data_IF_803099338414
#
_entry.id   IF_803099338414
#
_cell.length_a   1.000
_cell.length_b   1.000
_cell.length_c   1.000
_cell.angle_alpha   90.00
_cell.angle_beta   90.00
_cell.angle_gamma   90.00
#
_symmetry.space_group_name_H-M   'P 1'
#
loop_
_entity.id
_entity.type
_entity.pdbx_description
1 polymer ?
#
# COMPACT_ATOMS: atom_id res chain seq x y z
N UNK A 1 -25.42 39.60 39.43
CA UNK A 1 -25.66 40.26 38.12
C UNK A 1 -25.13 39.35 37.23
N UNK A 2 -26.21 38.28 37.26
CA UNK A 2 -27.31 38.07 36.23
C UNK A 2 -27.15 37.34 34.55
N UNK A 3 -27.03 36.58 33.83
CA UNK A 3 -26.81 36.19 32.48
C UNK A 3 -28.79 36.18 31.99
N UNK A 4 -28.47 36.46 30.88
CA UNK A 4 -29.86 37.24 30.03
C UNK A 4 -29.27 36.46 28.77
N UNK A 5 -31.24 35.66 27.85
CA UNK A 5 -31.23 34.34 27.90
C UNK A 5 -31.50 33.86 26.32
N UNK A 6 -31.42 32.85 26.10
CA UNK A 6 -31.61 32.18 24.49
C UNK A 6 -33.40 32.44 24.08
N UNK A 7 -33.03 32.86 22.69
CA UNK A 7 -34.56 33.28 22.22
C UNK A 7 -34.63 32.30 20.98
N UNK A 8 -35.42 31.44 21.06
CA UNK A 8 -35.97 30.13 20.54
C UNK A 8 -37.02 30.94 19.08
N UNK A 9 -36.44 30.81 18.31
CA UNK A 9 -37.03 30.96 17.15
C UNK A 9 -38.02 29.75 16.14
N UNK A 10 -39.30 29.69 16.57
CA UNK A 10 -40.38 28.62 15.71
C UNK A 10 -41.09 30.01 15.03
N UNK A 11 -40.77 29.36 13.77
CA UNK A 11 -41.06 29.81 12.18
C UNK A 11 -41.03 28.95 10.81
N UNK A 12 -42.43 28.05 11.13
CA UNK A 12 -43.19 28.88 9.60
C UNK A 12 -44.26 27.92 9.43
N UNK A 13 -45.46 28.33 9.98
CA UNK A 13 -46.54 27.69 9.18
C UNK A 13 -46.80 27.92 7.82
N UNK A 14 -47.83 27.16 7.13
CA UNK A 14 -48.23 27.06 5.84
C UNK A 14 -48.89 25.39 5.13
N UNK A 15 -49.41 24.98 5.21
CA UNK A 15 -50.67 25.95 4.34
C UNK A 15 -52.16 24.75 4.19
N UNK A 16 -53.32 25.25 4.40
CA UNK A 16 -54.44 25.61 3.72
C UNK A 16 -55.07 23.84 2.84
N UNK A 17 -56.04 23.42 3.27
CA UNK A 17 -56.83 23.80 2.37
C UNK A 17 -58.58 22.71 2.79
N UNK A 18 -59.29 23.68 3.54
CA UNK A 18 -60.88 23.65 3.68
C UNK A 18 -61.37 23.04 2.13
N UNK A 19 -62.18 21.68 1.81
CA UNK A 19 -62.79 21.78 1.46
C UNK A 19 -63.65 20.30 1.61
N UNK A 20 -65.06 20.15 2.05
CA UNK A 20 -66.15 19.31 1.08
C UNK A 20 -67.40 19.42 2.57
N UNK A 21 -68.48 20.12 2.06
CA UNK A 21 -69.73 19.81 2.62
C UNK A 21 -70.18 18.32 2.18
N UNK A 22 -70.43 17.34 3.66
CA UNK A 22 -71.55 16.33 3.19
C UNK A 22 -72.33 16.00 4.39
N UNK A 23 -73.71 16.19 4.15
CA UNK A 23 -75.18 15.57 3.68
C UNK A 23 -75.30 14.83 5.47
N UNK A 24 -76.29 15.25 5.95
CA UNK A 24 -76.86 14.57 7.44
C UNK A 24 -77.91 14.04 6.32
N UNK A 25 -78.33 12.62 6.65
CA UNK A 25 -79.23 11.60 6.54
C UNK A 25 -79.54 11.11 7.65
N UNK A 26 -80.43 10.96 8.07
CA UNK A 26 -81.20 10.41 9.60
C UNK A 26 -81.17 9.40 9.72
N UNK A 27 -81.26 9.18 11.48
CA UNK A 27 -81.39 8.18 12.01
C UNK A 27 -82.26 6.59 11.86
N UNK A 28 -82.00 5.78 11.49
CA UNK A 28 -82.92 4.23 11.12
C UNK A 28 -82.24 3.68 12.19
N UNK A 29 -82.94 2.98 12.80
CA UNK A 29 -83.36 1.76 13.89
C UNK A 29 -83.42 0.66 13.43
N UNK A 30 -82.26 -0.06 13.74
CA UNK A 30 -81.76 -1.35 13.57
C UNK A 30 -81.56 -2.08 14.61
N UNK A 31 -82.13 -2.28 15.88
CA UNK A 31 -82.49 -3.84 16.52
C UNK A 31 -81.49 -4.64 16.40
N UNK A 32 -80.95 -4.82 17.59
CA UNK A 32 -80.17 -5.63 18.44
C UNK A 32 -79.97 -7.16 18.01
N UNK A 33 -78.93 -7.44 17.08
CA UNK A 33 -78.46 -9.01 16.82
C UNK A 33 -77.14 -9.24 17.65
N UNK A 34 -77.25 -10.59 18.60
CA UNK A 34 -76.59 -10.70 19.48
C UNK A 34 -75.34 -11.37 18.43
N UNK A 35 -74.32 -11.48 17.58
CA UNK A 35 -72.90 -12.11 17.40
C UNK A 35 -71.66 -11.25 17.55
N UNK A 36 -70.79 -11.24 18.33
CA UNK A 36 -70.12 -10.61 18.36
C UNK A 36 -68.35 -11.48 17.80
N UNK A 37 -68.27 -11.80 16.56
CA UNK A 37 -67.36 -12.29 15.84
C UNK A 37 -65.96 -11.52 16.75
N UNK A 38 -65.23 -12.26 17.50
CA UNK A 38 -63.73 -12.25 18.07
C UNK A 38 -63.05 -11.01 17.66
N UNK A 39 -62.44 -10.09 17.75
CA UNK A 39 -62.05 -9.14 16.56
C UNK A 39 -60.16 -10.81 16.87
N UNK A 40 -59.51 -10.69 15.74
CA UNK A 40 -58.46 -10.97 16.16
C UNK A 40 -57.71 -9.48 15.58
N UNK A 41 -57.08 -8.50 16.20
CA UNK A 41 -56.54 -7.42 16.56
C UNK A 41 -55.42 -7.89 15.81
N UNK A 42 -55.00 -8.18 14.37
CA UNK A 42 -54.52 -8.32 14.21
C UNK A 42 -53.11 -6.59 14.03
N UNK A 43 -52.43 -6.53 15.06
CA UNK A 43 -51.88 -5.17 15.11
C UNK A 43 -50.66 -5.66 13.99
N UNK A 44 -49.87 -4.37 13.28
CA UNK A 44 -48.88 -4.61 12.41
C UNK A 44 -47.79 -5.54 13.58
N UNK A 45 -47.36 -6.93 13.30
CA UNK A 45 -46.04 -7.40 13.61
C UNK A 45 -44.72 -6.41 13.19
N UNK A 46 -44.02 -6.07 14.16
CA UNK A 46 -42.83 -5.29 14.04
C UNK A 46 -42.42 -5.91 13.15
N UNK A 47 -41.64 -4.95 11.51
CA UNK A 47 -41.08 -5.83 10.90
C UNK A 47 -39.35 -5.61 11.67
N UNK A 48 -39.02 -5.08 12.69
CA UNK A 48 -37.75 -4.75 13.73
C UNK A 48 -37.27 -5.62 13.27
N UNK A 49 -37.31 -6.77 13.13
CA UNK A 49 -36.38 -7.78 13.55
C UNK A 49 -35.89 -7.88 12.03
N UNK A 50 -36.44 -7.29 10.64
CA UNK A 50 -35.98 -7.96 9.54
C UNK A 50 -34.71 -7.18 8.65
N UNK A 51 -35.04 -5.89 9.67
CA UNK A 51 -33.85 -4.88 8.93
C UNK A 51 -32.29 -5.13 9.73
N UNK A 52 -32.23 -5.75 11.03
CA UNK A 52 -31.37 -6.00 11.31
C UNK A 52 -30.31 -7.33 10.66
N UNK A 53 -31.20 -8.29 10.42
CA UNK A 53 -31.01 -9.37 9.52
C UNK A 53 -29.77 -9.06 8.12
N UNK A 54 -30.65 -8.10 7.78
CA UNK A 54 -30.49 -7.71 6.24
C UNK A 54 -28.93 -7.11 6.45
N UNK A 55 -29.02 -6.19 7.41
CA UNK A 55 -27.46 -5.50 7.27
C UNK A 55 -26.20 -6.16 7.56
N UNK A 56 -26.33 -7.44 8.26
CA UNK A 56 -25.99 -8.88 8.44
C UNK A 56 -25.32 -9.14 6.87
N UNK A 57 -26.47 -9.77 6.22
CA UNK A 57 -25.99 -9.94 4.43
C UNK A 57 -25.29 -8.75 4.06
N UNK A 58 -25.81 -8.00 3.89
CA UNK A 58 -25.26 -6.88 2.87
C UNK A 58 -23.16 -6.95 3.02
N UNK A 59 -23.07 -6.72 4.43
CA UNK A 59 -22.31 -6.69 5.49
C UNK A 59 -21.16 -8.15 4.59
N UNK A 60 -21.46 -9.45 4.72
CA UNK A 60 -21.35 -10.31 4.69
C UNK A 60 -21.20 -10.60 2.68
N UNK A 61 -21.65 -10.16 2.25
CA UNK A 61 -21.23 -9.99 0.62
C UNK A 61 -20.78 -8.73 0.40
N UNK A 62 -19.96 -7.94 0.73
CA UNK A 62 -19.27 -6.67 0.86
C UNK A 62 -17.92 -7.06 1.26
N UNK A 63 -17.88 -7.26 2.54
CA UNK A 63 -16.58 -8.06 3.07
C UNK A 63 -15.60 -8.55 2.05
N UNK A 64 -15.17 -9.98 1.24
CA UNK A 64 -14.83 -10.66 0.53
C UNK A 64 -13.92 -9.77 -0.65
N UNK A 65 -14.77 -8.57 -0.97
CA UNK A 65 -14.20 -7.69 -1.58
C UNK A 65 -13.30 -6.99 -0.84
N UNK A 66 -13.67 -6.30 0.32
CA UNK A 66 -13.40 -5.42 1.14
C UNK A 66 -11.84 -5.67 1.68
N UNK A 67 -11.89 -7.32 1.86
CA UNK A 67 -9.96 -7.66 2.39
C UNK A 67 -9.48 -7.94 0.94
N UNK A 68 -10.21 -8.14 0.20
CA UNK A 68 -9.33 -8.41 -1.29
C UNK A 68 -8.76 -6.99 -1.61
N UNK A 69 -9.65 -5.52 -1.54
CA UNK A 69 -8.95 -4.90 -1.37
C UNK A 69 -7.65 -4.36 -0.75
N UNK A 70 -7.95 -4.63 0.75
CA UNK A 70 -6.83 -4.29 1.88
C UNK A 70 -5.97 -5.24 1.16
N UNK A 71 -6.02 -6.58 1.17
CA UNK A 71 -4.65 -7.42 1.05
C UNK A 71 -3.96 -6.50 -0.31
N UNK A 72 -4.76 -6.30 -1.26
CA UNK A 72 -3.85 -5.96 -1.99
C UNK A 72 -3.08 -4.79 -2.15
N UNK A 73 -3.70 -3.89 -1.38
CA UNK A 73 -2.83 -2.08 -0.92
C UNK A 73 -1.95 -2.82 -0.18
N UNK A 74 -2.11 -3.86 0.99
CA UNK A 74 -0.96 -3.90 1.72
C UNK A 74 0.61 -4.70 0.99
N UNK A 75 0.10 -5.70 -0.33
CA UNK A 75 0.82 -6.32 -0.92
C UNK A 75 1.79 -5.24 -1.64
N UNK A 76 1.22 -4.18 -2.53
CA UNK A 76 1.66 -2.48 -3.17
C UNK A 76 2.50 -2.15 -2.18
N UNK A 77 2.00 -1.67 -0.80
CA UNK A 77 2.58 -0.97 0.36
C UNK A 77 3.77 -1.63 0.45
N UNK A 78 3.80 -2.85 0.63
CA UNK A 78 5.34 -4.00 1.16
C UNK A 78 6.51 -3.76 -0.34
N UNK A 79 5.80 -3.78 -1.21
CA UNK A 79 6.54 -3.65 -2.52
C UNK A 79 7.07 -2.63 -2.73
N UNK A 80 6.64 -0.91 -2.27
CA UNK A 80 7.07 0.20 -2.41
C UNK A 80 8.17 0.12 -1.87
N UNK A 81 7.77 0.17 -0.16
CA UNK A 81 8.65 -0.51 0.90
C UNK A 81 10.16 -0.75 0.63
N UNK A 82 10.02 -2.10 -0.32
CA UNK A 82 11.19 -2.69 -0.71
C UNK A 82 12.08 -1.91 -1.69
N UNK A 83 11.10 -1.19 -2.90
CA UNK A 83 11.36 -0.23 -3.44
C UNK A 83 12.97 0.57 -2.98
N UNK A 84 11.96 1.47 -2.37
CA UNK A 84 12.51 2.78 -1.56
C UNK A 84 14.15 1.94 -0.85
N UNK A 85 14.07 0.94 0.11
CA UNK A 85 15.17 0.46 0.73
C UNK A 85 16.18 -0.06 -0.59
N UNK A 86 15.55 -0.72 -2.05
CA UNK A 86 16.61 -0.85 -2.69
C UNK A 86 17.41 -0.31 -3.26
N UNK A 87 16.73 1.07 -3.32
CA UNK A 87 17.26 2.46 -3.70
C UNK A 87 18.10 2.98 -2.73
N UNK A 88 17.81 2.97 -1.43
CA UNK A 88 18.63 4.07 -0.57
C UNK A 88 20.12 3.16 -0.38
N UNK A 89 19.90 1.90 -0.09
CA UNK A 89 21.33 0.80 -0.48
C UNK A 89 21.84 0.76 -1.72
N UNK A 90 21.46 1.34 -2.53
CA UNK A 90 22.64 1.39 -4.33
C UNK A 90 22.86 2.42 -3.70
N UNK A 91 22.21 3.86 -2.98
CA UNK A 91 22.56 5.27 -3.13
C UNK A 91 24.26 5.08 -1.96
N UNK A 92 23.86 4.93 -0.97
CA UNK A 92 24.74 4.13 0.34
C UNK A 92 25.87 3.48 -0.14
N UNK A 93 25.76 2.52 -1.17
CA UNK A 93 26.76 1.92 -1.64
C UNK A 93 27.64 2.12 -2.53
N UNK A 94 27.04 3.34 -3.72
CA UNK A 94 27.40 4.46 -4.66
C UNK A 94 28.65 5.45 -3.77
N UNK A 95 28.10 6.04 -2.83
CA UNK A 95 28.74 6.83 -1.69
C UNK A 95 30.13 5.79 -1.26
N UNK A 96 29.76 5.03 -0.69
CA UNK A 96 30.98 4.45 0.12
C UNK A 96 31.91 3.92 -1.09
N UNK A 97 31.61 3.63 -2.26
CA UNK A 97 32.60 3.33 -3.11
C UNK A 97 33.30 4.81 -3.81
N UNK A 98 32.36 5.72 -4.28
CA UNK A 98 32.76 7.32 -4.50
C UNK A 98 33.54 7.76 -3.39
N UNK A 99 33.88 7.55 -1.90
CA UNK A 99 34.81 7.90 -1.39
C UNK A 99 35.75 7.25 -0.81
N UNK A 100 36.34 6.21 -1.75
CA UNK A 100 37.02 5.32 -0.86
C UNK A 100 38.35 4.83 -2.45
N UNK A 101 39.78 5.13 -2.01
CA UNK A 101 40.90 4.82 -2.91
C UNK A 101 41.46 4.01 -2.21
N UNK A 102 42.47 3.08 -3.56
CA UNK A 102 43.33 1.62 -3.45
C UNK A 102 44.06 2.14 -2.36
N UNK A 103 44.49 3.44 -1.59
CA UNK A 103 45.36 4.01 -0.63
C UNK A 103 44.55 3.56 1.03
N UNK A 104 43.72 4.05 0.93
CA UNK A 104 42.62 4.13 2.09
C UNK A 104 41.33 3.41 2.23
N UNK A 105 41.74 2.19 1.79
CA UNK A 105 40.58 0.23 2.01
C UNK A 105 40.33 0.05 0.89
N UNK A 106 40.91 0.79 -0.27
CA UNK A 106 39.97 0.26 -1.59
C UNK A 106 38.86 0.87 -1.80
N UNK A 107 38.39 0.91 -3.21
CA UNK A 107 37.13 0.17 -3.74
C UNK A 107 36.75 -1.21 -3.00
N UNK A 108 36.47 -1.15 -1.77
CA UNK A 108 36.29 -2.85 -1.42
C UNK A 108 35.02 -2.86 -1.88
N UNK A 109 34.62 -3.55 -2.91
CA UNK A 109 33.30 -4.37 -3.23
C UNK A 109 33.01 -5.48 -1.65
N UNK A 110 33.57 -5.79 -1.17
CA UNK A 110 33.48 -6.64 0.01
C UNK A 110 32.70 -6.07 1.46
N UNK A 111 33.80 -4.47 1.43
CA UNK A 111 33.25 -3.35 2.35
C UNK A 111 32.09 -2.98 1.93
N UNK A 112 31.77 -2.87 0.69
CA UNK A 112 30.18 -2.26 0.41
C UNK A 112 29.34 -3.41 0.34
N UNK A 113 29.47 -4.96 0.09
CA UNK A 113 28.84 -5.58 0.57
C UNK A 113 28.29 -5.50 2.02
N UNK A 114 28.65 -4.83 2.88
CA UNK A 114 28.33 -5.22 4.25
C UNK A 114 27.99 -4.00 4.23
N UNK A 115 27.76 -2.62 4.01
CA UNK A 115 27.42 -1.48 4.32
C UNK A 115 25.76 -1.60 3.37
N UNK A 116 25.80 -2.34 2.41
CA UNK A 116 24.22 -2.66 1.20
C UNK A 116 23.29 -3.82 2.39
N UNK A 117 24.10 -4.35 2.83
CA UNK A 117 23.87 -5.67 4.00
C UNK A 117 23.17 -5.32 4.78
N UNK A 118 23.63 -4.10 5.13
CA UNK A 118 23.33 -3.54 6.70
C UNK A 118 21.89 -2.93 6.43
N UNK A 119 22.09 -2.20 5.44
CA UNK A 119 20.33 -1.39 4.82
C UNK A 119 19.19 -2.28 4.51
N UNK A 120 19.81 -3.52 4.07
CA UNK A 120 19.12 -4.17 3.62
C UNK A 120 18.39 -5.11 4.95
N UNK A 121 19.16 -5.01 5.99
CA UNK A 121 18.55 -6.38 7.09
C UNK A 121 17.62 -6.59 7.48
N UNK A 122 16.22 -5.74 7.18
CA UNK A 122 14.97 -5.56 7.31
C UNK A 122 14.49 -6.13 6.24
N UNK A 123 14.98 -6.22 4.89
CA UNK A 123 13.97 -6.68 3.96
C UNK A 123 14.78 -8.81 3.74
N UNK A 124 15.91 -8.64 3.29
CA UNK A 124 16.26 -9.74 3.37
C UNK A 124 17.48 -10.25 3.95
N UNK A 125 17.56 -11.56 4.23
CA UNK A 125 18.73 -11.94 4.84
C UNK A 125 19.83 -12.88 3.42
N UNK A 126 19.30 -13.02 2.53
CA UNK A 126 20.19 -13.81 1.43
C UNK A 126 20.55 -12.65 0.53
N UNK A 127 21.78 -12.15 0.41
CA UNK A 127 22.35 -11.14 -0.18
C UNK A 127 23.52 -11.73 -1.10
N UNK A 128 23.64 -11.87 -1.98
CA UNK A 128 24.86 -11.91 -3.64
C UNK A 128 25.43 -10.31 -3.49
N UNK A 129 27.23 -10.68 -2.45
CA UNK A 129 27.63 -9.56 -2.43
C UNK A 129 28.48 -8.85 -4.24
N UNK A 130 28.68 -7.45 -3.81
CA UNK A 130 28.81 -6.85 -5.19
C UNK A 130 29.43 -7.33 -6.65
N UNK A 131 28.86 -7.90 -7.92
CA UNK A 131 29.67 -8.04 -8.63
C UNK A 131 30.27 -7.08 -9.81
N UNK A 132 31.43 -6.53 -9.71
CA UNK A 132 31.75 -5.78 -11.01
C UNK A 132 31.77 -6.32 -12.24
N UNK A 133 31.44 -5.30 -13.37
CA UNK A 133 30.89 -5.74 -14.45
C UNK A 133 31.57 -4.69 -15.52
N UNK A 134 31.84 -5.00 -16.23
CA UNK A 134 32.71 -4.78 -17.17
C UNK A 134 32.56 -3.24 -18.04
N UNK A 135 30.63 -3.31 -18.27
CA UNK A 135 30.01 -2.05 -19.35
C UNK A 135 29.51 -1.72 -18.92
N UNK A 136 29.06 -0.07 -19.46
CA UNK A 136 28.03 0.83 -18.73
C UNK A 136 26.74 -0.09 -18.81
N UNK A 137 25.84 0.59 -18.40
CA UNK A 137 24.44 0.22 -18.07
C UNK A 137 23.76 0.41 -19.70
N UNK A 138 22.86 -0.54 -20.09
CA UNK A 138 21.68 -1.57 -19.36
C UNK A 138 22.27 -2.86 -18.82
N UNK A 139 22.16 -3.09 -17.96
CA UNK A 139 22.59 -4.72 -17.35
C UNK A 139 21.65 -5.61 -17.73
N UNK A 140 22.37 -6.71 -18.35
CA UNK A 140 21.76 -7.82 -18.69
C UNK A 140 21.52 -9.40 -17.95
N UNK A 141 20.71 -9.32 -17.47
CA UNK A 141 20.36 -10.29 -16.64
C UNK A 141 20.84 -11.95 -16.87
N UNK A 142 21.86 -12.41 -16.55
CA UNK A 142 22.46 -13.81 -16.46
C UNK A 142 23.83 -13.58 -17.32
N UNK A 143 24.36 -12.66 -17.52
CA UNK A 143 25.47 -12.10 -18.58
C UNK A 143 26.08 -11.07 -17.01
N UNK A 144 25.77 -10.28 -16.49
CA UNK A 144 26.72 -9.18 -15.76
C UNK A 144 25.63 -9.23 -14.12
N UNK A 145 24.82 -9.97 -13.78
CA UNK A 145 24.24 -10.42 -12.94
C UNK A 145 23.28 -11.54 -12.76
N UNK A 146 23.61 -12.76 -11.56
CA UNK A 146 22.09 -13.84 -11.43
C UNK A 146 21.34 -13.02 -11.09
N UNK A 147 20.19 -13.10 -12.19
CA UNK A 147 18.38 -12.71 -11.36
C UNK A 147 18.61 -13.03 -10.30
N UNK A 148 17.73 -12.75 -9.27
CA UNK A 148 17.74 -12.63 -8.13
C UNK A 148 16.46 -13.94 -7.62
N UNK A 149 16.73 -14.77 -6.79
CA UNK A 149 15.92 -15.68 -6.65
C UNK A 149 14.31 -14.53 -5.42
N UNK A 150 13.53 -15.13 -5.55
CA UNK A 150 12.82 -15.01 -4.25
C UNK A 150 13.02 -14.59 -2.63
N UNK A 151 13.06 -13.05 -2.58
CA UNK A 151 13.41 -12.70 -1.52
C UNK A 151 14.75 -12.28 -1.36
N UNK A 152 15.72 -12.60 -2.18
CA UNK A 152 17.11 -12.60 -2.48
C UNK A 152 17.56 -11.09 -3.34
N UNK A 153 18.38 -10.53 -2.57
CA UNK A 153 19.35 -9.17 -3.15
C UNK A 153 20.30 -10.07 -3.94
N UNK A 154 20.77 -8.95 -5.53
CA UNK A 154 21.94 -9.36 -6.19
C UNK A 154 22.19 -7.61 -6.40
N UNK A 155 23.56 -7.37 -6.08
CA UNK A 155 24.19 -6.35 -5.92
C UNK A 155 25.30 -6.06 -7.77
N UNK A 156 24.62 -5.58 -8.50
CA UNK A 156 26.08 -5.01 -9.52
C UNK A 156 26.71 -3.62 -9.78
N UNK A 157 27.86 -3.18 -10.00
CA UNK A 157 28.35 -2.24 -10.05
C UNK A 157 29.69 -2.37 -11.17
N UNK A 158 29.06 -1.00 -11.52
CA UNK A 158 30.18 -1.07 -12.73
C UNK A 158 30.78 0.16 -12.55
N UNK A 159 32.33 0.26 -12.65
CA UNK A 159 33.11 1.56 -12.39
C UNK A 159 34.05 1.55 -14.00
N UNK A 160 34.00 2.90 -14.45
CA UNK A 160 34.17 2.75 -15.54
C UNK A 160 35.70 2.30 -16.38
N UNK A 161 35.85 2.08 -17.42
CA UNK A 161 36.82 1.48 -18.06
C UNK A 161 38.79 1.73 -17.49
N UNK A 162 38.63 2.70 -17.07
CA UNK A 162 39.86 2.89 -16.29
C UNK A 162 39.85 3.18 -14.77
N UNK A 163 38.79 2.30 -14.10
CA UNK A 163 38.95 2.44 -12.00
C UNK A 163 38.24 1.00 -12.04
N UNK A 164 39.10 0.15 -11.39
CA UNK A 164 38.67 -1.09 -10.91
C UNK A 164 37.68 -0.67 -9.31
N UNK A 165 36.63 -1.10 -9.28
CA UNK A 165 36.08 -1.32 -7.83
C UNK A 165 36.33 -2.47 -6.91
N UNK A 166 36.79 -3.08 -7.79
CA UNK A 166 37.86 -4.09 -6.85
C UNK A 166 39.07 -4.10 -6.30
N UNK A 167 39.67 -2.97 -6.24
CA UNK A 167 40.76 -1.93 -5.75
C UNK A 167 42.00 -2.83 -6.33
N UNK A 168 42.10 -3.21 -7.62
CA UNK A 168 43.28 -3.25 -8.12
C UNK A 168 43.95 -2.17 -9.09
N UNK A 169 43.20 -1.14 -9.78
CA UNK A 169 43.59 0.06 -10.47
C UNK A 169 44.03 1.46 -9.20
N UNK A 170 44.35 2.02 -9.80
CA UNK A 170 44.89 3.30 -9.30
C UNK A 170 43.62 4.20 -9.93
N UNK A 171 42.74 4.80 -8.64
CA UNK A 171 41.20 5.28 -9.45
C UNK A 171 41.46 6.51 -9.54
N UNK A 172 41.40 6.86 -10.66
CA UNK A 172 41.05 8.88 -11.50
C UNK A 172 40.39 9.63 -11.01
N UNK A 173 40.67 10.80 -10.49
CA UNK A 173 39.94 11.31 -10.39
C UNK A 173 38.37 11.61 -11.21
N UNK A 174 37.43 12.18 -10.59
CA UNK A 174 36.25 12.00 -11.16
C UNK A 174 35.71 11.13 -12.00
N UNK A 175 35.85 9.93 -12.18
CA UNK A 175 35.28 8.89 -12.31
C UNK A 175 33.63 8.90 -11.67
N UNK A 176 33.14 8.26 -12.90
CA UNK A 176 31.97 7.55 -12.56
C UNK A 176 32.00 6.65 -12.34
N UNK A 177 31.21 6.12 -11.01
CA UNK A 177 30.94 4.80 -10.23
C UNK A 177 29.44 4.18 -10.71
N UNK A 178 28.10 3.52 -11.03
CA UNK A 178 27.17 2.80 -11.33
C UNK A 178 26.89 1.77 -10.67
N UNK A 179 25.89 1.95 -9.61
CA UNK A 179 25.64 0.82 -8.37
C UNK A 179 24.51 0.14 -8.84
N UNK A 180 23.65 -0.58 -9.16
CA UNK A 180 22.70 -1.43 -9.11
C UNK A 180 22.10 -2.68 -8.12
N UNK A 181 20.83 -2.71 -7.55
CA UNK A 181 20.82 -3.63 -6.43
C UNK A 181 19.31 -4.26 -7.23
N UNK A 182 19.11 -5.72 -7.31
CA UNK A 182 18.43 -5.88 -7.75
C UNK A 182 17.72 -6.98 -6.68
N UNK A 183 16.57 -6.94 -6.33
CA UNK A 183 15.26 -7.43 -5.33
C UNK A 183 14.49 -8.73 -5.69
N UNK A 184 14.80 -9.57 -5.39
CA UNK A 184 13.20 -10.76 -6.06
C UNK A 184 12.24 -10.59 -5.06
N UNK A 185 11.22 -9.60 -5.45
CA UNK A 185 10.11 -9.75 -4.61
C UNK A 185 9.05 -11.04 -4.94
N UNK A 186 8.83 -11.65 -3.53
CA UNK A 186 7.71 -12.93 -3.58
C UNK A 186 6.52 -11.95 -3.77
N UNK A 187 5.53 -12.26 -4.05
CA UNK A 187 3.92 -11.76 -4.18
C UNK A 187 3.38 -12.81 -3.83
N UNK A 188 3.29 -13.57 -2.79
CA UNK A 188 2.61 -15.05 -2.57
C UNK A 188 2.34 -15.41 -3.72
N UNK A 189 2.82 -15.93 -4.64
CA UNK A 189 2.53 -16.10 -6.44
C UNK A 189 1.04 -15.78 -6.61
N UNK A 190 0.61 -14.92 -6.33
CA UNK A 190 -0.74 -14.16 -6.56
C UNK A 190 -0.84 -13.46 -8.08
N UNK A 191 0.40 -13.29 -8.96
CA UNK A 191 0.71 -12.49 -10.04
C UNK A 191 1.84 -13.41 -10.87
N UNK A 192 1.68 -14.31 -10.49
CA UNK A 192 2.71 -15.67 -11.16
C UNK A 192 3.85 -16.06 -11.32
N UNK A 193 4.69 -15.37 -10.01
CA UNK A 193 6.01 -15.52 -9.81
C UNK A 193 6.96 -14.11 -9.14
N UNK A 194 7.94 -14.77 -9.02
CA UNK A 194 8.80 -13.68 -8.32
C UNK A 194 9.30 -12.60 -10.05
N UNK A 195 9.06 -11.18 -9.19
CA UNK A 195 9.07 -10.11 -9.70
C UNK A 195 10.72 -9.40 -9.37
N UNK A 196 11.58 -8.95 -10.00
CA UNK A 196 12.65 -8.26 -9.89
C UNK A 196 12.90 -6.35 -9.40
N UNK A 197 12.80 -6.29 -8.61
CA UNK A 197 12.64 -4.81 -8.13
C UNK A 197 14.27 -4.23 -8.25
N UNK A 198 14.22 -3.31 -8.61
CA UNK A 198 15.72 -2.32 -8.84
C UNK A 198 15.56 -0.99 -8.23
N UNK A 199 16.75 -0.67 -7.61
CA UNK A 199 17.24 0.39 -7.49
C UNK A 199 18.78 0.66 -7.84
N UNK A 200 18.55 1.80 -8.15
CA UNK A 200 20.27 2.66 -8.78
C UNK A 200 20.64 3.50 -8.39
N UNK A 201 22.14 3.59 -8.31
CA UNK A 201 22.19 5.18 -8.03
C UNK A 201 23.88 5.68 -8.87
N UNK A 202 24.21 6.41 -8.94
CA UNK A 202 25.38 6.99 -9.75
C UNK A 202 26.09 8.12 -9.12
N UNK A 203 27.13 7.81 -8.67
CA UNK A 203 28.13 8.49 -7.91
C UNK A 203 29.61 8.82 -8.65
N UNK A 204 30.58 10.37 -8.76
CA UNK A 204 31.15 10.27 -9.17
C UNK A 204 32.57 10.91 -7.90
N UNK A 205 33.78 9.95 -8.15
CA UNK A 205 34.68 9.78 -7.00
C UNK A 205 35.25 11.56 -7.10
N UNK A 206 35.97 11.70 -5.76
CA UNK A 206 36.54 13.07 -5.51
C UNK A 206 37.64 13.14 -5.21
N UNK A 207 38.91 12.24 -5.21
CA UNK A 207 40.63 12.20 -5.08
C UNK A 207 40.72 12.61 -6.29
#
# INVERSE_FOLDING_TARGET
>A
MQPSPATWWCSETRRRSSHAARRTCPASSWRASSSMPRRPGGGPRARAGRRRGQALVELAISLPILVLLVAGVLELGRGYAFAVATSDAARDGARYVAGKTVSTNGPGLAAMCGVVQADLAGVTSSLSCPTQVSHAPPFVSGTDYAKPAAGQAVVAVFCGASVDCAGSQSPLYQSEVDVYVYYGFDDLNLLGGAITISGSSRATTSW
#
